data_IF_205183117508
#
_entry.id   IF_205183117508
#
_cell.length_a   1.000
_cell.length_b   1.000
_cell.length_c   1.000
_cell.angle_alpha   90.00
_cell.angle_beta   90.00
_cell.angle_gamma   90.00
#
_symmetry.space_group_name_H-M   'P 1'
#
loop_
_entity.id
_entity.type
_entity.pdbx_description
1 polymer ?
#
# COMPACT_ATOMS: atom_id res chain seq x y z
N UNK A 1 -15.51 -32.93 8.82
CA UNK A 1 -14.95 -32.26 9.21
C UNK A 1 -13.92 -31.47 7.41
N UNK A 2 -13.61 -30.33 7.17
CA UNK A 2 -12.68 -29.73 6.39
C UNK A 2 -11.42 -29.38 6.37
N UNK A 3 -10.63 -29.93 5.27
CA UNK A 3 -9.31 -29.26 5.52
C UNK A 3 -9.48 -27.71 5.03
N UNK A 4 -8.97 -27.28 5.48
CA UNK A 4 -8.58 -25.21 5.39
C UNK A 4 -7.39 -25.01 4.79
N UNK A 5 -6.22 -25.68 5.48
CA UNK A 5 -5.18 -24.94 4.73
C UNK A 5 -4.32 -26.45 5.02
N UNK A 6 -2.95 -26.73 3.92
CA UNK A 6 -2.32 -27.51 4.32
C UNK A 6 -0.96 -27.40 4.73
N UNK A 7 -0.01 -26.91 5.47
CA UNK A 7 1.56 -26.57 5.59
C UNK A 7 2.63 -27.09 6.14
N UNK A 8 3.14 -27.14 6.29
CA UNK A 8 4.38 -27.40 6.97
C UNK A 8 5.26 -26.22 7.96
N UNK A 9 4.87 -24.67 7.64
CA UNK A 9 5.66 -24.02 8.38
C UNK A 9 4.70 -23.80 9.60
N UNK A 10 5.31 -23.47 10.95
CA UNK A 10 5.41 -23.89 11.92
C UNK A 10 4.55 -22.03 12.53
N UNK A 11 5.18 -21.21 11.89
CA UNK A 11 4.61 -19.89 12.16
C UNK A 11 3.03 -19.93 11.67
N UNK A 12 2.92 -20.51 10.45
CA UNK A 12 1.33 -19.89 9.65
C UNK A 12 0.63 -20.66 10.11
N UNK A 13 1.17 -22.07 10.83
CA UNK A 13 0.38 -22.93 11.86
C UNK A 13 -0.29 -22.69 13.33
N UNK A 14 0.71 -22.10 13.97
CA UNK A 14 0.49 -21.01 15.16
C UNK A 14 -0.37 -20.32 15.72
N UNK A 15 -0.13 -19.37 13.88
CA UNK A 15 -0.99 -17.97 13.56
C UNK A 15 -2.44 -18.30 13.08
N UNK A 16 -2.34 -19.19 12.22
CA UNK A 16 -3.85 -19.42 11.99
C UNK A 16 -4.53 -19.39 12.92
N UNK A 17 -4.20 -21.35 14.12
CA UNK A 17 -4.26 -21.18 15.05
C UNK A 17 -5.52 -20.25 16.09
N UNK A 18 -4.30 -19.33 16.07
CA UNK A 18 -4.90 -18.62 16.90
C UNK A 18 -5.84 -17.31 16.33
N UNK A 19 -5.98 -16.77 15.06
CA UNK A 19 -7.01 -16.63 14.13
C UNK A 19 -8.41 -16.93 14.57
N UNK A 20 -8.04 -18.06 14.11
CA UNK A 20 -9.39 -19.06 14.44
C UNK A 20 -9.89 -18.86 15.87
N UNK A 21 -8.83 -19.04 16.91
CA UNK A 21 -9.59 -19.27 18.06
C UNK A 21 -10.30 -17.57 18.49
N UNK A 22 -9.37 -16.58 18.31
CA UNK A 22 -10.11 -15.51 18.40
C UNK A 22 -11.66 -15.23 17.96
N UNK A 23 -12.41 -15.32 16.95
CA UNK A 23 -13.55 -15.90 16.30
C UNK A 23 -14.06 -17.23 16.83
N UNK A 24 -14.16 -18.10 17.90
CA UNK A 24 -14.45 -19.38 18.22
C UNK A 24 -14.64 -20.07 17.53
N UNK A 25 -13.88 -20.21 16.36
CA UNK A 25 -13.68 -21.76 15.73
C UNK A 25 -12.63 -22.26 16.05
N UNK A 26 -13.01 -23.79 16.33
CA UNK A 26 -12.12 -24.76 16.77
C UNK A 26 -11.40 -25.42 15.45
N UNK A 27 -9.84 -25.26 15.54
CA UNK A 27 -9.05 -25.62 14.38
C UNK A 27 -8.55 -26.81 15.35
N UNK A 28 -8.35 -28.29 13.94
CA UNK A 28 -7.14 -29.27 14.89
C UNK A 28 -6.13 -29.45 13.54
N UNK A 29 -5.45 -29.51 14.22
CA UNK A 29 -4.17 -29.84 13.45
C UNK A 29 -3.73 -31.52 13.42
N UNK A 30 -3.74 -31.98 11.86
CA UNK A 30 -3.90 -33.59 11.95
C UNK A 30 -2.29 -33.08 11.06
N UNK A 31 -1.77 -34.72 11.17
CA UNK A 31 -0.34 -35.47 10.94
C UNK A 31 0.83 -34.58 11.88
N UNK A 32 0.29 -33.84 12.98
CA UNK A 32 1.28 -33.23 13.76
C UNK A 32 2.75 -34.43 14.52
N UNK A 33 2.20 -36.02 15.05
CA UNK A 33 2.64 -36.91 15.42
C UNK A 33 3.62 -37.80 14.16
N UNK A 34 2.74 -37.86 13.22
CA UNK A 34 3.22 -39.03 11.56
C UNK A 34 4.55 -38.27 11.64
N UNK A 35 4.72 -37.35 11.22
CA UNK A 35 5.33 -36.60 10.84
C UNK A 35 7.86 -36.74 11.66
N UNK A 36 6.85 -36.99 13.04
CA UNK A 36 7.87 -37.42 14.01
C UNK A 36 8.34 -39.18 14.41
N UNK A 37 6.98 -39.60 14.31
CA UNK A 37 7.45 -41.06 14.16
C UNK A 37 8.51 -41.84 13.30
N UNK A 38 8.10 -41.74 11.71
CA UNK A 38 9.03 -41.65 10.62
C UNK A 38 10.38 -41.26 10.35
N UNK A 39 10.66 -40.27 11.38
CA UNK A 39 11.96 -39.55 10.86
C UNK A 39 11.76 -38.71 10.19
N UNK A 40 11.06 -38.70 9.29
CA UNK A 40 10.64 -37.28 7.76
C UNK A 40 10.16 -36.09 8.42
N UNK A 41 10.74 -35.38 9.36
CA UNK A 41 11.00 -34.13 9.57
C UNK A 41 10.58 -33.25 8.49
N UNK A 42 9.32 -32.30 8.15
CA UNK A 42 8.75 -31.85 7.16
C UNK A 42 8.64 -32.80 6.34
N UNK A 43 8.83 -33.76 6.08
CA UNK A 43 8.04 -34.39 3.97
C UNK A 43 6.49 -34.36 4.18
N UNK A 44 6.02 -35.02 5.79
CA UNK A 44 4.26 -34.65 5.51
C UNK A 44 3.52 -33.35 5.99
N UNK A 45 3.20 -32.42 5.01
CA UNK A 45 2.22 -31.17 5.21
C UNK A 45 1.43 -31.56 6.42
N UNK A 46 1.51 -30.62 7.52
CA UNK A 46 0.15 -31.05 8.10
C UNK A 46 -1.29 -30.06 7.93
N UNK A 47 -2.32 -30.75 8.13
CA UNK A 47 -3.22 -30.34 7.89
C UNK A 47 -4.28 -29.60 8.67
N UNK A 48 -4.73 -28.54 8.71
CA UNK A 48 -5.77 -27.55 9.54
C UNK A 48 -7.00 -28.16 9.23
N UNK A 49 -7.84 -28.49 10.10
CA UNK A 49 -9.32 -28.95 9.97
C UNK A 49 -10.06 -28.18 10.72
N UNK A 50 -11.26 -27.97 10.42
CA UNK A 50 -12.43 -27.32 10.77
C UNK A 50 -13.39 -27.91 10.38
N UNK A 51 -14.69 -27.90 11.61
CA UNK A 51 -15.94 -28.75 11.41
C UNK A 51 -16.62 -27.77 9.98
N UNK A 52 -17.73 -28.34 9.32
CA UNK A 52 -17.98 -28.44 8.06
C UNK A 52 -18.72 -27.00 7.97
N UNK A 53 -19.49 -26.79 9.23
CA UNK A 53 -20.28 -25.72 9.51
C UNK A 53 -19.58 -24.53 9.08
N UNK A 54 -18.46 -24.36 10.20
CA UNK A 54 -17.57 -23.18 10.47
C UNK A 54 -16.58 -22.65 8.99
N UNK A 55 -16.61 -23.94 8.27
CA UNK A 55 -15.41 -23.86 7.12
C UNK A 55 -15.38 -22.76 6.42
N UNK A 56 -17.18 -22.23 5.93
CA UNK A 56 -16.63 -20.93 5.19
C UNK A 56 -16.35 -19.59 6.00
N UNK A 57 -16.86 -19.64 7.44
CA UNK A 57 -16.52 -18.82 8.04
C UNK A 57 -14.79 -18.64 8.46
N UNK A 58 -14.65 -19.62 8.29
CA UNK A 58 -12.83 -19.31 8.93
C UNK A 58 -12.55 -19.60 7.64
N UNK A 59 -12.83 -19.88 6.56
CA UNK A 59 -12.10 -20.05 5.40
C UNK A 59 -12.18 -17.94 4.35
N UNK A 60 -13.12 -17.57 5.38
CA UNK A 60 -13.47 -16.03 5.10
C UNK A 60 -13.01 -15.45 5.63
N UNK A 61 -12.40 -15.69 7.38
CA UNK A 61 -11.66 -15.01 8.30
C UNK A 61 -10.29 -15.02 8.05
N UNK A 62 -9.50 -16.55 7.50
CA UNK A 62 -8.55 -16.56 6.70
C UNK A 62 -7.83 -15.91 5.93
N UNK A 63 -8.47 -15.89 4.48
CA UNK A 63 -8.42 -14.83 3.45
C UNK A 63 -8.15 -13.38 4.04
N UNK A 64 -8.76 -12.74 4.91
CA UNK A 64 -9.33 -11.57 5.03
C UNK A 64 -8.00 -11.18 5.75
N UNK A 65 -7.68 -12.30 7.10
CA UNK A 65 -6.62 -12.10 7.79
C UNK A 65 -5.32 -11.98 7.14
N UNK A 66 -4.84 -12.98 6.32
CA UNK A 66 -3.96 -13.51 5.21
C UNK A 66 -3.63 -11.99 4.72
N UNK A 67 -4.57 -11.32 4.48
CA UNK A 67 -4.43 -9.90 3.37
C UNK A 67 -4.12 -8.69 4.53
N UNK A 68 -4.22 -8.85 5.69
CA UNK A 68 -3.52 -7.99 6.75
C UNK A 68 -2.72 -8.30 7.11
N UNK A 69 -1.77 -9.18 7.48
CA UNK A 69 -0.40 -9.96 7.91
C UNK A 69 0.18 -9.59 6.87
N UNK A 70 0.05 -9.60 5.70
CA UNK A 70 1.07 -8.80 4.31
C UNK A 70 1.06 -7.46 5.10
N UNK A 71 2.53 -7.00 5.24
CA UNK A 71 2.96 -5.26 5.49
C UNK A 71 2.87 -5.24 3.76
N UNK A 72 2.04 -5.09 3.39
CA UNK A 72 1.93 -4.50 2.11
C UNK A 72 2.80 -2.83 1.53
N UNK A 73 3.33 -2.35 2.84
CA UNK A 73 3.37 -0.69 2.43
C UNK A 73 4.93 -0.67 3.65
N UNK A 74 5.72 -0.01 3.05
CA UNK A 74 7.14 0.40 3.50
C UNK A 74 6.87 2.31 3.76
N UNK A 75 7.19 2.50 5.45
CA UNK A 75 7.47 3.56 5.64
C UNK A 75 8.98 4.59 5.06
N UNK A 76 8.93 5.21 4.12
CA UNK A 76 10.14 6.10 3.36
C UNK A 76 10.17 7.48 4.44
N UNK A 77 11.60 7.90 4.56
CA UNK A 77 11.49 9.49 4.79
C UNK A 77 12.56 10.10 3.92
N UNK A 78 11.96 11.26 3.63
CA UNK A 78 12.72 12.18 2.19
C UNK A 78 12.87 13.62 3.10
N UNK A 79 13.96 13.80 2.92
CA UNK A 79 14.50 16.31 3.19
C UNK A 79 14.42 15.80 4.16
N UNK A 80 15.61 14.75 4.54
CA UNK A 80 15.66 14.43 6.73
C UNK A 80 14.47 13.89 7.36
N UNK A 81 13.50 13.37 7.03
CA UNK A 81 12.22 12.87 7.93
C UNK A 81 11.33 14.38 7.59
N UNK A 82 11.39 15.37 6.89
CA UNK A 82 10.66 16.56 6.71
C UNK A 82 9.46 15.76 5.78
N UNK A 83 9.21 15.45 5.25
CA UNK A 83 8.58 14.12 4.75
C UNK A 83 8.49 12.33 4.64
N UNK A 84 7.37 11.93 5.47
CA UNK A 84 7.00 10.93 6.11
C UNK A 84 6.71 10.37 4.82
N UNK A 85 6.62 9.48 4.01
CA UNK A 85 6.49 8.52 2.89
C UNK A 85 6.07 7.04 2.60
N UNK A 86 4.80 6.75 3.58
CA UNK A 86 4.07 5.18 3.22
C UNK A 86 3.92 5.33 1.33
N UNK A 87 4.67 3.91 1.38
CA UNK A 87 4.64 3.56 0.27
C UNK A 87 4.46 1.80 -0.30
N UNK A 88 3.96 0.94 -1.59
CA UNK A 88 3.75 -0.21 -1.38
C UNK A 88 5.45 -0.75 -1.56
N UNK A 89 5.69 -2.26 -0.77
CA UNK A 89 6.99 -2.80 -0.70
C UNK A 89 7.05 -2.81 -1.86
N UNK A 90 6.01 -3.26 -2.83
CA UNK A 90 6.61 -3.84 -4.27
C UNK A 90 5.76 -3.10 -5.20
N UNK A 91 6.54 -3.51 -6.62
CA UNK A 91 5.93 -2.32 -7.82
C UNK A 91 7.01 -1.48 -7.52
N UNK A 92 6.86 -0.23 -8.65
CA UNK A 92 7.26 1.02 -8.22
C UNK A 92 7.68 1.97 -7.53
N UNK A 93 8.91 2.16 -7.04
CA UNK A 93 9.23 3.26 -5.90
C UNK A 93 9.72 4.14 -5.76
N UNK A 94 9.21 5.08 -4.99
CA UNK A 94 9.72 6.67 -5.31
C UNK A 94 11.47 6.25 -5.08
N UNK A 95 12.04 7.34 -6.01
CA UNK A 95 13.80 7.21 -6.03
C UNK A 95 13.88 8.43 -5.92
N UNK A 96 14.64 9.23 -6.20
CA UNK A 96 15.65 10.45 -6.44
C UNK A 96 14.47 11.49 -7.02
N UNK A 97 13.97 10.96 -8.34
CA UNK A 97 13.52 11.79 -9.88
C UNK A 97 12.19 12.73 -9.05
N UNK A 98 11.52 12.13 -7.97
CA UNK A 98 9.92 13.60 -7.49
C UNK A 98 11.26 14.21 -6.31
N UNK A 99 12.39 13.94 -5.95
CA UNK A 99 12.93 15.14 -5.04
C UNK A 99 13.62 16.37 -6.15
N UNK A 100 14.35 15.64 -7.47
CA UNK A 100 14.86 17.10 -8.04
C UNK A 100 13.88 17.53 -8.78
N UNK A 101 12.77 16.61 -9.14
CA UNK A 101 11.29 17.56 -10.15
C UNK A 101 11.07 18.40 -8.67
N UNK A 102 10.55 18.01 -7.74
CA UNK A 102 10.23 19.16 -6.65
C UNK A 102 10.89 20.63 -6.42
N UNK A 103 12.56 20.31 -6.63
CA UNK A 103 13.43 21.39 -6.55
C UNK A 103 13.55 21.99 -7.38
N UNK A 104 13.08 21.96 -8.49
CA UNK A 104 13.06 22.27 -9.75
C UNK A 104 12.07 23.55 -10.08
N UNK A 105 11.03 23.17 -9.57
CA UNK A 105 10.10 24.43 -8.75
C UNK A 105 10.10 25.58 -8.19
N UNK A 106 10.38 26.61 -8.65
CA UNK A 106 9.95 27.60 -7.81
C UNK A 106 8.41 28.25 -7.46
N UNK A 107 8.18 27.67 -6.75
CA UNK A 107 6.57 28.43 -6.29
C UNK A 107 6.37 29.39 -5.32
N UNK A 108 5.57 30.28 -5.73
CA UNK A 108 5.68 31.92 -4.74
C UNK A 108 3.81 31.34 -4.37
N UNK A 109 4.11 32.41 -3.12
CA UNK A 109 2.65 32.03 -2.48
C UNK A 109 1.48 32.79 -2.62
N UNK A 110 0.32 31.65 -3.19
CA UNK A 110 -1.09 31.80 -3.48
C UNK A 110 -0.74 31.04 -5.08
N UNK A 111 0.80 30.78 -5.28
CA UNK A 111 0.96 30.27 -7.22
C UNK A 111 0.17 28.94 -7.05
N UNK A 112 -0.79 28.45 -8.18
CA UNK A 112 -1.56 27.10 -7.86
C UNK A 112 -0.06 25.87 -8.51
N UNK A 113 0.00 25.12 -7.98
CA UNK A 113 0.70 24.03 -8.47
C UNK A 113 0.36 22.38 -9.05
N UNK A 114 0.34 21.95 -10.43
CA UNK A 114 -0.43 20.79 -10.39
C UNK A 114 0.78 19.40 -10.52
N UNK A 115 0.78 18.64 -9.98
CA UNK A 115 1.24 17.33 -9.83
C UNK A 115 0.30 16.28 -10.21
N UNK A 116 0.95 15.82 -11.61
CA UNK A 116 0.05 14.95 -12.85
C UNK A 116 0.70 13.59 -12.24
N UNK A 117 -0.27 12.45 -11.97
CA UNK A 117 0.41 11.42 -12.07
C UNK A 117 0.93 11.26 -10.59
N UNK A 118 0.47 11.71 -9.49
CA UNK A 118 1.00 12.10 -8.03
C UNK A 118 1.06 10.80 -7.14
N UNK A 119 0.98 9.68 -7.78
CA UNK A 119 1.04 8.67 -7.34
C UNK A 119 0.80 8.72 -5.95
N UNK A 120 1.90 8.21 -4.58
CA UNK A 120 1.82 8.35 -3.00
C UNK A 120 1.89 9.57 -2.66
N UNK A 121 2.35 10.80 -3.55
CA UNK A 121 2.84 12.22 -3.36
C UNK A 121 3.81 12.46 -3.25
N UNK A 122 5.26 12.27 -3.71
CA UNK A 122 6.18 12.37 -3.24
C UNK A 122 6.61 13.68 -3.77
N UNK A 123 5.96 13.99 -4.91
CA UNK A 123 6.57 15.34 -5.65
C UNK A 123 6.02 16.70 -5.15
N UNK A 124 4.52 16.20 -4.69
CA UNK A 124 3.96 17.05 -4.71
C UNK A 124 4.43 17.35 -2.82
N UNK A 125 4.66 16.69 -1.91
CA UNK A 125 4.61 16.78 -0.84
C UNK A 125 6.71 17.10 -0.38
N UNK A 126 6.81 16.68 -1.21
CA UNK A 126 8.54 17.69 -1.24
C UNK A 126 8.65 18.95 -1.36
N UNK A 127 7.64 19.86 -2.75
CA UNK A 127 7.30 20.84 -2.85
C UNK A 127 6.91 21.62 -1.64
N UNK A 128 6.13 21.47 -1.43
CA UNK A 128 5.19 21.39 -0.02
C UNK A 128 6.06 21.70 0.99
N UNK A 129 6.89 21.00 1.57
CA UNK A 129 7.62 20.90 2.48
C UNK A 129 8.55 22.14 2.59
N UNK A 130 8.26 23.03 1.30
CA UNK A 130 9.89 24.12 0.63
C UNK A 130 9.09 25.60 0.13
N UNK A 131 7.69 25.33 -0.36
CA UNK A 131 7.15 26.86 -0.67
C UNK A 131 5.87 26.93 0.11
N UNK A 132 6.10 27.50 1.04
CA UNK A 132 4.94 27.88 1.95
C UNK A 132 4.18 29.09 1.37
N UNK A 133 2.83 28.90 1.61
CA UNK A 133 1.99 29.58 1.20
C UNK A 133 1.44 29.54 -0.35
N UNK A 134 1.98 28.49 -1.36
CA UNK A 134 1.99 27.78 -2.28
C UNK A 134 0.67 26.60 -2.51
N UNK A 135 -0.55 26.81 -3.49
CA UNK A 135 -1.58 26.13 -3.60
C UNK A 135 -1.37 24.78 -4.12
N UNK A 136 -1.06 23.70 -3.83
CA UNK A 136 -0.46 22.08 -4.29
C UNK A 136 -1.74 21.91 -4.27
N UNK A 137 -1.92 20.94 -5.51
CA UNK A 137 -2.55 19.67 -5.97
C UNK A 137 -2.16 18.62 -6.87
N UNK A 138 -2.73 17.82 -6.38
CA UNK A 138 -2.42 16.51 -7.06
C UNK A 138 -3.22 15.47 -8.12
N UNK A 139 -3.11 15.28 -9.11
CA UNK A 139 -3.58 14.13 -9.71
C UNK A 139 -3.29 13.08 -9.76
N UNK A 140 -3.85 11.85 -9.15
CA UNK A 140 -3.87 10.79 -9.81
C UNK A 140 -5.06 9.42 -10.36
N UNK A 141 -4.71 8.91 -10.90
CA UNK A 141 -5.55 8.28 -11.48
C UNK A 141 -6.71 6.85 -10.84
N UNK A 142 -5.50 6.14 -9.66
CA UNK A 142 -5.56 4.70 -8.53
C UNK A 142 -6.31 5.40 -7.39
N UNK A 143 -7.12 5.01 -7.04
CA UNK A 143 -7.88 5.64 -5.98
C UNK A 143 -6.66 4.94 -4.61
N UNK A 144 -6.17 3.70 -4.56
CA UNK A 144 -5.36 3.46 -3.73
C UNK A 144 -3.95 4.17 -3.51
N UNK A 145 -3.78 5.08 -4.20
CA UNK A 145 -2.37 5.80 -4.60
C UNK A 145 -3.09 7.10 -3.77
N UNK A 146 -4.26 7.73 -3.72
CA UNK A 146 -4.67 8.95 -3.52
C UNK A 146 -4.50 8.79 -2.30
N UNK A 147 -5.14 8.07 -1.31
CA UNK A 147 -5.27 7.62 -0.28
C UNK A 147 -4.04 7.58 0.84
N UNK A 148 -3.17 7.07 0.20
CA UNK A 148 -1.52 6.75 0.26
C UNK A 148 -1.06 8.70 0.55
N UNK A 149 -1.30 9.20 -0.43
CA UNK A 149 -1.22 10.28 -0.94
C UNK A 149 -1.46 11.94 0.42
N UNK A 150 -2.59 10.91 0.49
CA UNK A 150 -3.80 11.89 1.52
C UNK A 150 -3.17 11.49 3.14
N UNK A 151 -2.94 10.33 3.26
CA UNK A 151 -2.05 9.83 4.47
C UNK A 151 -1.09 10.69 4.84
N UNK A 152 0.15 10.58 3.63
CA UNK A 152 1.30 11.21 3.77
C UNK A 152 1.34 12.66 3.94
N UNK A 153 0.73 13.38 3.30
CA UNK A 153 0.63 14.55 3.75
C UNK A 153 -0.24 14.80 5.01
N UNK A 154 -1.18 14.30 5.57
CA UNK A 154 -1.63 14.50 6.94
C UNK A 154 -0.82 14.73 7.86
N UNK A 155 0.35 13.48 8.05
CA UNK A 155 1.75 12.38 8.50
C UNK A 155 2.63 13.83 8.25
N UNK A 156 2.76 14.02 7.64
CA UNK A 156 4.23 15.14 7.29
C UNK A 156 3.49 16.83 7.54
N UNK A 157 1.88 16.37 8.27
CA UNK A 157 1.48 17.93 8.46
C UNK A 157 1.72 18.99 7.08
N UNK A 158 2.08 18.63 6.00
CA UNK A 158 1.73 19.65 4.62
C UNK A 158 0.31 19.08 3.78
N UNK A 159 0.14 20.80 3.32
CA UNK A 159 -0.91 20.63 2.77
C UNK A 159 -0.80 20.56 1.35
N UNK A 160 -1.84 19.28 0.69
CA UNK A 160 -1.79 18.93 -1.00
C UNK A 160 -2.92 18.77 -0.77
N UNK A 161 -3.96 18.91 -2.00
CA UNK A 161 -5.24 19.21 -2.29
C UNK A 161 -5.14 17.92 -3.83
N UNK A 162 -5.18 16.60 -2.80
CA UNK A 162 -4.95 15.41 -4.03
C UNK A 162 -6.56 15.13 -3.96
N UNK A 163 -6.54 14.83 -6.16
CA UNK A 163 -7.93 14.46 -6.53
C UNK A 163 -7.79 13.27 -6.92
N UNK A 164 -8.50 12.13 -6.78
CA UNK A 164 -8.62 11.17 -7.72
C UNK A 164 -9.50 11.47 -9.35
N UNK A 165 -8.91 11.22 -10.32
CA UNK A 165 -9.10 11.38 -11.80
C UNK A 165 -8.28 10.88 -12.81
N UNK A 166 -9.48 11.16 -13.96
CA UNK A 166 -8.09 10.82 -15.18
C UNK A 166 -7.85 12.19 -15.70
N UNK A 167 -6.45 12.47 -15.92
CA UNK A 167 -5.79 13.62 -16.64
C UNK A 167 -6.53 13.97 -18.32
N UNK A 168 -7.21 13.09 -18.91
CA UNK A 168 -8.15 12.91 -20.16
C UNK A 168 -9.05 13.47 -19.83
N UNK A 169 -9.87 13.33 -18.58
CA UNK A 169 -11.67 14.25 -17.88
C UNK A 169 -10.68 14.65 -16.61
N UNK A 170 -10.34 15.37 -16.46
CA UNK A 170 -9.82 16.18 -14.94
C UNK A 170 -11.15 16.86 -14.00
N UNK A 171 -11.35 15.81 -12.84
CA UNK A 171 -12.31 16.68 -11.88
C UNK A 171 -12.07 18.30 -11.35
N UNK A 172 -13.86 18.24 -11.37
CA UNK A 172 -13.79 19.98 -11.59
C UNK A 172 -13.07 20.83 -11.04
N UNK A 173 -12.33 21.07 -9.50
CA UNK A 173 -11.43 21.30 -8.58
C UNK A 173 -9.88 21.77 -9.76
N UNK A 174 -9.58 20.18 -10.65
CA UNK A 174 -8.67 20.21 -11.89
C UNK A 174 -8.92 21.23 -13.02
N UNK A 175 -10.50 21.13 -13.37
CA UNK A 175 -10.42 21.20 -14.79
C UNK A 175 -10.86 23.07 -14.85
N UNK A 176 -11.82 23.47 -13.80
CA UNK A 176 -11.92 24.99 -13.26
C UNK A 176 -11.21 25.87 -13.43
N UNK A 177 -9.57 25.23 -12.91
CA UNK A 177 -8.72 26.30 -12.63
C UNK A 177 -7.28 26.12 -13.19
N UNK A 178 -6.61 27.16 -13.59
CA UNK A 178 -5.31 27.74 -14.51
C UNK A 178 -4.14 27.39 -13.27
N UNK A 179 -2.73 26.91 -13.47
CA UNK A 179 -1.69 26.40 -13.17
C UNK A 179 -0.71 27.09 -13.38
N UNK A 180 -0.04 28.13 -12.27
CA UNK A 180 0.71 28.87 -12.72
C UNK A 180 2.35 27.54 -13.53
N UNK A 181 2.17 25.95 -12.57
CA UNK A 181 3.04 25.45 -12.60
C UNK A 181 2.45 23.88 -13.23
N UNK A 182 2.99 22.85 -13.49
CA UNK A 182 2.04 21.98 -13.93
C UNK A 182 3.92 21.19 -14.07
N UNK A 183 3.47 19.95 -13.22
CA UNK A 183 4.64 19.28 -12.95
C UNK A 183 4.19 17.67 -12.99
N UNK A 184 5.46 16.41 -13.47
CA UNK A 184 4.47 15.30 -13.70
C UNK A 184 6.06 14.63 -13.88
N UNK A 185 6.26 13.49 -12.83
CA UNK A 185 6.91 11.99 -13.18
C UNK A 185 6.54 11.68 -13.77
N UNK A 186 5.71 10.61 -15.37
CA UNK A 186 5.67 9.81 -15.84
C UNK A 186 6.13 8.48 -15.62
N UNK A 187 5.94 7.84 -15.84
CA UNK A 187 6.26 6.18 -15.54
C UNK A 187 7.30 5.76 -17.12
N UNK A 188 7.85 5.51 -16.41
CA UNK A 188 9.28 4.83 -18.01
C UNK A 188 9.43 3.76 -17.74
N UNK A 189 9.11 3.09 -17.29
CA UNK A 189 9.24 1.35 -17.67
C UNK A 189 7.59 0.78 -17.94
N UNK A 190 8.10 -0.38 -18.31
CA UNK A 190 7.05 -1.30 -18.99
C UNK A 190 5.99 -1.42 -18.21
N UNK A 191 4.37 -1.28 -18.46
CA UNK A 191 3.50 -1.04 -17.77
C UNK A 191 3.26 -2.08 -16.29
N UNK A 192 3.70 -3.49 -16.63
CA UNK A 192 3.70 -4.25 -15.68
C UNK A 192 4.45 -4.20 -14.44
N UNK A 193 5.83 -3.08 -14.48
CA UNK A 193 6.83 -2.45 -13.90
C UNK A 193 6.58 -1.27 -13.17
N UNK A 194 5.77 -0.36 -13.74
CA UNK A 194 5.85 0.63 -13.47
C UNK A 194 4.84 1.11 -13.01
N UNK A 195 3.45 -0.03 -12.37
CA UNK A 195 2.51 0.50 -11.60
C UNK A 195 3.45 0.19 -10.09
N UNK A 196 2.99 0.92 -9.36
CA UNK A 196 3.54 0.92 -7.78
C UNK A 196 2.17 -0.02 -7.44
N UNK A 197 2.11 -0.78 -7.26
CA UNK A 197 0.67 -2.15 -6.62
C UNK A 197 1.27 -3.38 -7.45
N UNK A 198 2.26 -2.93 -8.61
CA UNK A 198 2.60 -4.65 -9.08
C UNK A 198 4.31 -5.01 -8.74
#
# INVERSE_FOLDING_TARGET
>A
MKELVRTNDPVKISWLTAVLAERGIDAIVLDTHMSILEGQIGAIPRRIMVIDEDFEAARALVNSAERAVVETETVDALLDGRVLLRQPKEGYRVAIDPVLLAASIEAGAGERVLDVGAGVGAAALCLASRCEGAELYGLELQPELVELARSNAAESTLKVDFHQGDLLDPPVPIAAGGFTHVMANPPYLPPKRADPRT
#
